data_IF_571505609661
#
_entry.id   IF_571505609661
#
_cell.length_a   1.000
_cell.length_b   1.000
_cell.length_c   1.000
_cell.angle_alpha   90.00
_cell.angle_beta   90.00
_cell.angle_gamma   90.00
#
_symmetry.space_group_name_H-M   'P 1'
#
loop_
_entity.id
_entity.type
_entity.pdbx_description
1 polymer ?
#
# COMPACT_ATOMS: atom_id res chain seq x y z
N UNK A 1 -25.85 5.55 18.67
CA UNK A 1 -25.38 7.32 17.52
C UNK A 1 -24.15 7.73 17.17
N UNK A 2 -23.47 6.82 16.35
CA UNK A 2 -22.13 7.60 16.53
C UNK A 2 -22.40 9.02 15.60
N UNK A 3 -21.76 10.27 15.59
CA UNK A 3 -22.00 11.66 15.21
C UNK A 3 -20.62 12.29 14.89
N UNK A 4 -20.31 12.47 14.06
CA UNK A 4 -18.91 13.03 13.38
C UNK A 4 -19.17 14.59 13.98
N UNK A 5 -17.90 14.92 14.58
CA UNK A 5 -17.93 16.60 14.89
C UNK A 5 -18.05 17.62 13.79
N UNK A 6 -18.38 18.16 13.65
CA UNK A 6 -18.87 19.56 12.96
C UNK A 6 -17.36 19.75 11.71
N UNK A 7 -16.23 20.17 12.71
CA UNK A 7 -15.04 20.28 12.73
C UNK A 7 -14.35 19.68 11.26
N UNK A 8 -14.82 17.87 11.47
CA UNK A 8 -14.15 17.06 10.64
C UNK A 8 -14.72 17.24 9.57
N UNK A 9 -15.79 18.01 8.90
CA UNK A 9 -16.14 17.72 7.66
C UNK A 9 -15.53 18.43 6.82
N UNK A 10 -15.26 19.34 6.48
CA UNK A 10 -14.19 19.88 5.66
C UNK A 10 -13.58 18.63 5.16
N UNK A 11 -12.59 18.46 6.10
CA UNK A 11 -11.43 17.20 5.64
C UNK A 11 -11.88 16.30 5.22
N UNK A 12 -13.38 15.27 5.28
CA UNK A 12 -14.02 14.99 4.71
C UNK A 12 -14.34 14.70 3.58
N UNK A 13 -14.91 15.96 3.24
CA UNK A 13 -14.90 16.64 1.84
C UNK A 13 -13.54 16.51 0.80
N UNK A 14 -12.63 17.16 1.26
CA UNK A 14 -11.53 17.17 0.49
C UNK A 14 -10.68 16.14 0.66
N UNK A 15 -11.02 14.88 1.49
CA UNK A 15 -10.75 13.71 1.25
C UNK A 15 -11.39 12.91 0.03
N UNK A 16 -13.09 13.29 0.12
CA UNK A 16 -13.49 12.44 -1.13
C UNK A 16 -13.17 13.27 -2.33
N UNK A 17 -12.70 14.38 -2.45
CA UNK A 17 -12.54 14.92 -3.76
C UNK A 17 -10.96 14.23 -4.12
N UNK A 18 -10.08 14.06 -3.40
CA UNK A 18 -8.74 13.37 -3.51
C UNK A 18 -8.56 12.37 -3.63
N UNK A 19 -9.85 11.28 -2.79
CA UNK A 19 -9.59 9.82 -2.95
C UNK A 19 -10.69 9.57 -4.48
N UNK A 20 -9.48 8.66 -5.10
CA UNK A 20 -10.11 7.79 -5.98
C UNK A 20 -11.17 7.14 -5.95
N UNK A 21 -12.43 7.33 -6.16
CA UNK A 21 -13.34 6.37 -5.76
C UNK A 21 -13.34 4.42 -5.97
N UNK A 22 -12.66 3.94 -6.50
CA UNK A 22 -11.95 2.83 -6.51
C UNK A 22 -11.43 2.17 -5.43
N UNK A 23 -10.17 3.04 -4.50
CA UNK A 23 -9.66 2.66 -3.99
C UNK A 23 -11.02 2.66 -2.44
N UNK A 24 -11.75 4.08 -2.30
CA UNK A 24 -12.59 3.78 -1.31
C UNK A 24 -13.24 2.63 -0.89
N UNK A 25 -13.72 1.93 -2.18
CA UNK A 25 -14.47 0.40 -1.78
C UNK A 25 -13.86 -0.46 -1.69
N UNK A 26 -12.40 -0.91 -2.40
CA UNK A 26 -11.42 -1.39 -2.31
C UNK A 26 -11.13 -1.54 -0.29
N UNK A 27 -10.95 -0.31 -0.08
CA UNK A 27 -10.47 -0.47 1.53
C UNK A 27 -11.83 -0.87 2.43
N UNK A 28 -12.52 -0.68 2.19
CA UNK A 28 -13.70 -0.93 2.91
C UNK A 28 -13.92 -2.29 3.09
N UNK A 29 -13.35 -3.50 2.13
CA UNK A 29 -13.37 -4.73 1.85
C UNK A 29 -11.73 -5.01 3.27
N UNK A 30 -11.19 -4.58 3.28
CA UNK A 30 -10.05 -4.38 4.31
C UNK A 30 -10.31 -4.43 5.63
N UNK A 31 -10.57 -5.71 6.11
CA UNK A 31 -10.42 -5.96 7.98
C UNK A 31 -8.97 -5.18 8.54
N UNK A 32 -8.15 -5.67 7.85
CA UNK A 32 -6.39 -5.63 8.77
C UNK A 32 -6.16 -4.24 8.74
N UNK A 33 -5.86 -3.58 9.98
CA UNK A 33 -5.43 -2.00 10.18
C UNK A 33 -3.72 -2.27 9.13
N UNK A 34 -3.63 -3.33 9.22
CA UNK A 34 -1.80 -3.58 8.02
C UNK A 34 -2.26 -3.48 7.01
N UNK A 35 -3.19 -4.43 6.41
CA UNK A 35 -3.96 -4.44 5.07
C UNK A 35 -4.31 -2.94 4.43
N UNK A 36 -4.99 -2.29 5.18
CA UNK A 36 -5.47 -1.13 4.75
C UNK A 36 -4.25 -0.01 4.53
N UNK A 37 -3.35 0.13 5.74
CA UNK A 37 -2.11 0.91 5.40
C UNK A 37 -1.52 0.62 4.28
N UNK A 38 -0.46 -0.58 4.07
CA UNK A 38 0.01 -1.12 2.93
C UNK A 38 -0.80 -1.03 1.59
N UNK A 39 -1.98 -1.00 1.88
CA UNK A 39 -2.63 -1.07 0.59
C UNK A 39 -2.74 0.68 0.22
N UNK A 40 -3.25 1.43 1.13
CA UNK A 40 -3.09 3.00 0.83
C UNK A 40 -1.52 3.50 0.24
N UNK A 41 -0.31 2.80 0.83
CA UNK A 41 0.70 3.07 0.40
C UNK A 41 0.60 2.25 -1.28
N UNK A 42 0.27 1.19 -1.26
CA UNK A 42 0.58 0.84 -3.09
C UNK A 42 -0.20 1.41 -3.44
N UNK A 43 -1.02 1.78 -3.06
CA UNK A 43 -2.26 2.16 -4.07
C UNK A 43 -1.89 3.96 -4.69
N UNK A 44 -1.17 4.58 -3.41
CA UNK A 44 0.02 5.70 -3.68
C UNK A 44 0.55 5.50 -4.75
N UNK A 45 1.53 4.93 -4.86
CA UNK A 45 2.44 4.72 -6.06
C UNK A 45 1.93 4.20 -7.20
N UNK A 46 0.98 3.20 -7.25
CA UNK A 46 0.38 2.76 -8.64
C UNK A 46 -0.82 4.13 -9.42
N UNK A 47 -0.90 4.96 -8.77
CA UNK A 47 -1.76 5.88 -9.13
C UNK A 47 -0.68 6.73 -9.78
N UNK A 48 0.40 7.17 -9.43
CA UNK A 48 1.43 7.52 -9.84
C UNK A 48 1.98 7.11 -11.45
N UNK A 49 1.98 5.93 -11.03
CA UNK A 49 2.24 5.03 -12.18
C UNK A 49 1.28 5.10 -13.28
N UNK A 50 0.28 4.86 -13.09
CA UNK A 50 -0.89 5.08 -14.06
C UNK A 50 -0.91 6.23 -14.61
N UNK A 51 -0.80 7.73 -14.10
CA UNK A 51 -1.01 9.08 -14.17
C UNK A 51 0.11 9.10 -15.56
N UNK A 52 1.92 9.06 -14.65
CA UNK A 52 2.77 9.57 -15.72
C UNK A 52 2.92 8.67 -17.10
N UNK A 53 2.75 7.12 -16.80
CA UNK A 53 2.70 6.05 -17.87
C UNK A 53 1.89 6.85 -19.38
N UNK A 54 0.83 7.12 -18.53
CA UNK A 54 -0.25 7.92 -20.22
C UNK A 54 -0.03 9.19 -20.56
N UNK A 55 0.86 10.32 -19.48
CA UNK A 55 0.99 11.91 -19.80
C UNK A 55 2.21 12.14 -19.70
N UNK A 56 3.33 10.99 -19.84
CA UNK A 56 4.56 11.61 -20.24
C UNK A 56 5.59 12.00 -18.82
N UNK A 57 6.58 13.14 -18.86
CA UNK A 57 7.14 14.44 -18.16
C UNK A 57 8.10 13.65 -17.26
N UNK A 58 8.05 12.01 -16.93
CA UNK A 58 8.57 11.58 -15.78
C UNK A 58 10.24 10.49 -16.78
N UNK A 59 11.15 10.03 -16.13
CA UNK A 59 12.40 9.40 -16.65
C UNK A 59 11.51 8.01 -16.98
N UNK A 60 11.71 6.83 -17.51
CA UNK A 60 11.25 5.25 -17.34
C UNK A 60 11.54 5.08 -16.16
N UNK A 61 12.67 5.11 -15.59
CA UNK A 61 12.94 4.22 -14.29
C UNK A 61 12.43 4.95 -13.66
N UNK A 62 12.15 5.89 -13.11
CA UNK A 62 11.22 6.47 -11.84
C UNK A 62 9.22 5.95 -12.08
N UNK A 63 9.57 5.99 -13.11
CA UNK A 63 7.81 5.34 -13.70
C UNK A 63 7.60 3.93 -13.26
N UNK A 64 8.60 3.41 -13.53
CA UNK A 64 9.03 2.14 -13.30
C UNK A 64 8.95 1.75 -11.22
N UNK A 65 9.33 2.58 -10.88
CA UNK A 65 9.78 2.61 -9.36
C UNK A 65 8.17 3.12 -8.92
N UNK A 66 7.75 3.83 -9.51
CA UNK A 66 5.83 3.95 -9.01
C UNK A 66 5.44 2.49 -9.06
N UNK A 67 5.67 1.79 -9.84
CA UNK A 67 4.88 0.21 -10.59
C UNK A 67 5.48 -1.01 -8.96
N UNK A 68 6.67 -0.81 -9.10
CA UNK A 68 7.53 -1.56 -8.44
C UNK A 68 7.79 -0.55 -7.33
N UNK A 69 6.87 -0.08 -5.86
CA UNK A 69 7.53 0.39 -4.91
C UNK A 69 8.87 -0.24 -3.90
N UNK A 70 9.77 -0.07 -3.65
CA UNK A 70 10.75 -0.56 -2.36
C UNK A 70 10.30 0.78 -1.28
N UNK A 71 10.72 -0.21 0.02
CA UNK A 71 10.66 0.57 1.47
C UNK A 71 11.17 -0.50 2.15
N UNK A 72 11.94 -0.17 3.17
CA UNK A 72 13.00 -0.29 3.52
C UNK A 72 12.42 -0.41 5.17
N UNK A 73 12.86 -2.21 6.07
CA UNK A 73 12.41 -2.55 6.91
C UNK A 73 11.73 -1.67 8.18
N UNK A 74 12.44 -0.67 8.30
CA UNK A 74 12.48 0.53 9.25
C UNK A 74 11.59 1.15 9.04
N UNK A 75 11.40 2.32 7.94
CA UNK A 75 10.16 2.81 7.14
C UNK A 75 8.59 2.25 6.93
N UNK A 76 8.69 0.77 6.89
CA UNK A 76 7.92 -0.03 6.88
C UNK A 76 7.02 -0.32 8.43
N UNK A 77 7.87 -0.48 9.33
CA UNK A 77 7.77 -0.90 10.38
C UNK A 77 7.44 0.68 11.36
N UNK A 78 7.67 1.70 10.58
CA UNK A 78 7.11 3.03 11.28
C UNK A 78 5.45 3.02 10.95
N UNK A 79 5.08 3.09 9.66
CA UNK A 79 3.83 3.49 8.81
C UNK A 79 2.68 1.98 9.55
N UNK A 80 3.76 1.00 9.83
CA UNK A 80 2.60 -0.04 10.38
C UNK A 80 2.76 0.20 11.78
N UNK A 81 3.16 1.10 12.37
CA UNK A 81 3.11 1.17 13.71
C UNK A 81 3.74 0.16 14.77
N UNK A 82 4.77 -0.79 14.46
CA UNK A 82 4.99 -1.65 14.73
C UNK A 82 6.47 -1.67 14.65
N UNK A 83 7.47 -0.88 15.17
CA UNK A 83 8.41 -0.78 15.56
C UNK A 83 8.99 -1.24 16.85
N UNK A 84 8.06 -1.65 17.71
CA UNK A 84 8.34 -2.11 19.13
C UNK A 84 7.71 -3.73 19.22
N UNK A 85 7.08 -3.97 18.51
CA UNK A 85 6.11 -4.81 18.10
C UNK A 85 7.14 -5.88 16.97
N UNK A 86 6.65 -7.27 17.00
CA UNK A 86 7.14 -8.16 16.56
C UNK A 86 8.77 -8.35 16.17
N UNK A 87 9.05 -8.87 17.24
CA UNK A 87 10.87 -8.26 17.65
C UNK A 87 11.59 -9.30 16.66
N UNK A 88 10.94 -10.68 16.59
CA UNK A 88 11.88 -11.54 15.85
C UNK A 88 10.99 -11.33 14.62
N UNK A 89 12.06 -10.91 13.36
CA UNK A 89 11.63 -10.30 11.91
C UNK A 89 10.77 -11.60 11.34
N UNK A 90 10.87 -12.93 11.16
CA UNK A 90 10.40 -13.56 10.57
C UNK A 90 8.11 -13.65 11.10
N UNK A 91 8.18 -13.02 12.62
CA UNK A 91 6.57 -12.92 12.65
C UNK A 91 6.22 -11.36 12.69
N UNK A 92 6.58 -10.45 12.08
CA UNK A 92 6.63 -9.27 11.26
C UNK A 92 6.39 -9.82 10.00
N UNK A 93 7.59 -10.38 9.29
CA UNK A 93 7.06 -10.61 7.74
C UNK A 93 5.53 -11.75 7.82
N UNK A 94 5.47 -12.36 8.27
CA UNK A 94 4.08 -13.46 8.27
C UNK A 94 2.87 -12.11 8.60
N UNK A 95 3.07 -11.67 9.91
CA UNK A 95 1.00 -10.94 10.74
C UNK A 95 1.70 -9.52 9.88
N UNK A 96 2.48 -9.24 9.45
CA UNK A 96 2.03 -7.53 8.93
C UNK A 96 1.95 -7.48 7.30
N UNK A 97 3.32 -8.36 6.67
CA UNK A 97 3.07 -8.54 5.45
C UNK A 97 2.63 -9.53 4.87
N UNK A 98 2.59 -10.76 5.04
CA UNK A 98 1.89 -11.82 4.16
C UNK A 98 0.75 -12.30 4.59
N UNK A 99 0.13 -11.71 5.42
CA UNK A 99 -1.19 -11.58 6.13
C UNK A 99 -1.94 -10.50 5.20
N UNK A 100 -1.10 -9.38 5.28
CA UNK A 100 -1.83 -8.28 4.52
C UNK A 100 -1.73 -8.41 3.17
N UNK A 101 -0.67 -8.64 2.24
CA UNK A 101 -0.83 -9.32 1.15
C UNK A 101 -1.76 -9.93 0.70
N UNK A 102 -1.75 -11.28 1.42
CA UNK A 102 -3.05 -12.52 1.29
C UNK A 102 -4.51 -11.76 1.24
N UNK A 103 -4.80 -10.59 2.11
CA UNK A 103 -6.27 -10.27 2.47
C UNK A 103 -6.04 -9.11 0.96
N UNK A 104 -5.28 -8.29 0.69
CA UNK A 104 -5.39 -7.71 -0.37
C UNK A 104 -5.36 -8.46 -1.34
N UNK A 105 -5.04 -9.41 -2.22
CA UNK A 105 -5.09 -10.05 -3.38
C UNK A 105 -6.49 -10.68 -2.99
N UNK A 106 -6.78 -10.93 -2.41
CA UNK A 106 -8.17 -11.93 -2.24
C UNK A 106 -9.30 -11.17 -2.69
N UNK A 107 -9.10 -9.36 -1.52
CA UNK A 107 -10.49 -8.05 -1.90
C UNK A 107 -10.52 -6.92 -2.42
N UNK A 108 -9.02 -7.20 -3.10
CA UNK A 108 -9.30 -5.73 -4.11
C UNK A 108 -8.92 -6.15 -5.69
N UNK A 109 -8.66 -5.19 -6.63
CA UNK A 109 -8.53 -5.61 -7.74
C UNK A 109 -6.50 -5.50 -7.70
N UNK A 110 -5.60 -5.27 -6.61
CA UNK A 110 -4.29 -5.49 -6.64
C UNK A 110 -3.96 -7.34 -6.28
N UNK A 111 -3.23 -7.24 -7.25
CA UNK A 111 -2.62 -8.63 -6.77
C UNK A 111 -1.22 -8.43 -6.57
N UNK A 112 -0.59 -8.58 -5.74
CA UNK A 112 0.74 -7.56 -5.13
C UNK A 112 1.72 -9.05 -4.91
N UNK A 113 2.83 -9.23 -5.01
CA UNK A 113 3.64 -10.00 -4.31
C UNK A 113 5.01 -8.85 -4.06
N UNK A 114 6.27 -9.82 -3.29
CA UNK A 114 7.33 -8.94 -2.85
C UNK A 114 8.51 -9.80 -2.94
N UNK A 115 9.40 -8.63 -2.68
CA UNK A 115 10.80 -9.50 -3.23
C UNK A 115 11.44 -8.81 -1.96
N UNK A 116 12.68 -9.71 -1.25
CA UNK A 116 13.64 -9.11 0.08
C UNK A 116 14.78 -8.41 -0.80
N UNK A 117 14.88 -7.42 -0.62
CA UNK A 117 16.04 -6.69 -0.52
C UNK A 117 16.86 -6.94 0.32
N UNK A 118 18.52 -7.59 0.27
CA UNK A 118 19.47 -7.91 1.08
C UNK A 118 20.91 -6.87 0.45
N UNK A 119 21.51 -6.09 1.95
CA UNK A 119 23.03 -5.90 1.70
C UNK A 119 23.67 -7.08 2.76
N UNK A 120 24.54 -7.93 1.51
CA UNK A 120 25.32 -8.79 2.10
C UNK A 120 24.12 -9.87 2.61
N UNK A 121 24.23 -10.16 3.83
CA UNK A 121 23.11 -11.12 4.25
C UNK A 121 22.13 -10.47 5.24
N UNK A 122 22.17 -8.61 5.64
CA UNK A 122 21.13 -8.35 6.09
C UNK A 122 20.35 -8.00 5.50
N UNK A 123 18.79 -8.59 5.65
CA UNK A 123 17.37 -7.75 5.04
C UNK A 123 17.50 -6.39 5.20
N UNK A 124 17.53 -5.43 4.07
CA UNK A 124 16.95 -3.75 4.20
C UNK A 124 15.84 -3.63 3.91
N UNK A 125 15.70 -4.25 2.84
CA UNK A 125 14.58 -3.39 2.30
C UNK A 125 13.42 -4.75 1.84
N UNK A 126 11.98 -4.01 1.06
CA UNK A 126 11.23 -5.05 0.87
C UNK A 126 10.87 -4.30 -0.92
N UNK A 127 10.85 -4.78 -1.92
CA UNK A 127 10.37 -4.24 -3.21
C UNK A 127 9.32 -5.09 -3.60
N UNK A 128 8.13 -4.30 -3.83
CA UNK A 128 6.81 -4.53 -4.44
C UNK A 128 6.42 -5.07 -5.81
N UNK A 129 5.90 -6.19 -6.02
CA UNK A 129 5.78 -6.33 -7.70
C UNK A 129 4.17 -6.24 -7.68
N UNK A 130 3.47 -5.09 -8.33
CA UNK A 130 1.80 -4.74 -8.23
C UNK A 130 1.54 -4.70 -9.67
N UNK A 131 0.15 -5.80 -9.77
CA UNK A 131 -0.33 -6.11 -10.70
C UNK A 131 -1.57 -5.94 -10.61
N UNK A 132 -2.48 -5.27 -11.66
CA UNK A 132 -3.86 -4.91 -11.05
C UNK A 132 -4.53 -5.67 -11.92
N UNK A 133 -5.73 -6.46 -11.68
CA UNK A 133 -6.36 -7.63 -12.46
C UNK A 133 -7.29 -6.44 -13.42
N UNK A 134 -7.91 -6.69 -14.78
CA UNK A 134 -8.42 -5.76 -15.53
C UNK A 134 -10.13 -6.60 -14.79
N UNK A 135 -10.88 -5.55 -14.64
CA UNK A 135 -11.91 -5.45 -14.26
C UNK A 135 -12.67 -7.15 -14.53
N UNK A 136 -13.76 -7.43 -13.90
CA UNK A 136 -14.59 -8.07 -13.91
C UNK A 136 -15.68 -7.25 -14.28
N UNK A 137 -16.41 -6.96 -15.23
CA UNK A 137 -17.30 -5.79 -15.37
C UNK A 137 -18.55 -6.47 -15.08
#
# INVERSE_FOLDING_TARGET
MIRFNQDIIPYLIELKQNFTKYALSEIMELNSKYSIILYKWLSMDYNQYEHYSNKGGRRAEQVENYRNPSISVKELRTITDTVNEYKETYHFFRYIVENSLKEINAHTSFNVSYEKIKKDVQLIALSFILRRNGKQT
#
